data_IF_982901527382
#
_entry.id   IF_982901527382
#
_cell.length_a   1.000
_cell.length_b   1.000
_cell.length_c   1.000
_cell.angle_alpha   90.00
_cell.angle_beta   90.00
_cell.angle_gamma   90.00
#
_symmetry.space_group_name_H-M   'P 1'
#
loop_
_entity.id
_entity.type
_entity.pdbx_description
1 polymer ?
#
# COMPACT_ATOMS: atom_id res chain seq x y z
N UNK A 1 4.52 -15.13 23.33
CA UNK A 1 4.42 -13.60 22.32
C UNK A 1 5.20 -14.14 20.93
N UNK A 2 5.26 -13.68 19.96
CA UNK A 2 5.90 -13.69 18.30
C UNK A 2 6.38 -12.27 18.36
N UNK A 3 7.90 -12.04 18.15
CA UNK A 3 8.03 -10.67 17.57
C UNK A 3 8.82 -10.85 17.00
N UNK A 4 8.96 -9.45 15.98
CA UNK A 4 9.85 -9.04 14.97
C UNK A 4 10.94 -8.23 15.50
N UNK A 5 12.45 -8.34 15.76
CA UNK A 5 13.18 -6.96 15.78
C UNK A 5 15.08 -7.00 15.00
N UNK A 6 15.62 -6.75 15.74
CA UNK A 6 17.10 -6.62 15.00
C UNK A 6 18.06 -7.72 15.52
N UNK A 7 18.75 -8.73 14.94
CA UNK A 7 19.58 -9.67 15.85
C UNK A 7 20.48 -9.06 16.78
N UNK A 8 20.72 -7.37 17.14
CA UNK A 8 21.33 -7.13 17.95
C UNK A 8 21.13 -6.56 18.88
N UNK A 9 19.34 -6.32 19.09
CA UNK A 9 18.53 -6.24 20.04
C UNK A 9 17.86 -7.86 20.94
N UNK A 10 18.06 -8.67 20.08
CA UNK A 10 17.70 -9.71 20.43
C UNK A 10 18.80 -10.21 20.77
N UNK A 11 20.29 -10.69 20.28
CA UNK A 11 21.33 -11.36 20.81
C UNK A 11 21.44 -11.27 22.65
N UNK A 12 21.53 -10.03 23.15
CA UNK A 12 21.99 -9.79 24.65
C UNK A 12 20.40 -10.45 25.74
N UNK A 13 19.42 -10.77 25.33
CA UNK A 13 18.86 -11.07 25.77
C UNK A 13 18.64 -12.60 25.70
N UNK A 14 19.68 -13.35 25.41
CA UNK A 14 20.24 -14.64 25.85
C UNK A 14 19.22 -15.54 25.87
N UNK A 15 19.06 -15.97 26.89
CA UNK A 15 18.09 -17.24 27.43
C UNK A 15 15.97 -16.73 27.61
N UNK A 16 16.51 -15.61 27.54
CA UNK A 16 14.91 -14.68 27.92
C UNK A 16 13.86 -15.30 26.45
N UNK A 17 14.45 -15.22 25.45
CA UNK A 17 13.89 -15.49 24.31
C UNK A 17 14.52 -16.94 23.32
N UNK A 18 13.42 -17.10 22.32
CA UNK A 18 13.95 -18.22 21.65
C UNK A 18 14.00 -17.62 20.10
N UNK A 19 15.05 -17.86 19.21
CA UNK A 19 15.11 -17.26 18.14
C UNK A 19 14.76 -18.49 17.26
N UNK A 20 13.58 -18.31 16.48
CA UNK A 20 12.29 -19.00 16.16
C UNK A 20 12.85 -19.01 14.45
N UNK A 21 13.07 -17.61 13.83
CA UNK A 21 14.15 -17.82 12.56
C UNK A 21 14.77 -16.71 11.61
N UNK A 22 15.92 -16.41 11.22
CA UNK A 22 15.98 -15.63 11.26
C UNK A 22 16.08 -15.25 9.20
N UNK A 23 15.29 -14.41 9.45
CA UNK A 23 14.42 -14.02 8.33
C UNK A 23 15.15 -13.21 7.00
N UNK A 24 15.03 -13.53 5.70
CA UNK A 24 15.31 -13.16 4.77
C UNK A 24 15.54 -11.18 4.47
N UNK A 25 14.74 -10.56 5.44
CA UNK A 25 14.47 -9.14 5.29
C UNK A 25 15.42 -8.66 6.63
N UNK A 26 16.14 -7.00 5.79
CA UNK A 26 17.07 -6.37 6.78
C UNK A 26 15.94 -4.95 6.54
N UNK A 27 16.31 -3.96 7.46
CA UNK A 27 16.28 -2.59 6.95
C UNK A 27 17.25 -1.88 7.95
N UNK A 28 17.79 -0.99 7.19
CA UNK A 28 18.76 0.01 7.04
C UNK A 28 20.11 -0.92 7.02
N UNK A 29 20.19 -2.32 6.61
CA UNK A 29 21.21 -2.96 6.22
C UNK A 29 21.30 -3.76 7.52
N UNK A 30 20.42 -4.08 8.59
CA UNK A 30 20.41 -5.02 9.90
C UNK A 30 19.59 -5.89 9.43
N UNK A 31 19.84 -7.42 10.17
CA UNK A 31 19.50 -8.04 9.86
C UNK A 31 18.26 -8.19 11.07
N UNK A 32 17.35 -8.53 10.45
CA UNK A 32 15.76 -8.80 11.46
C UNK A 32 15.62 -10.54 11.66
N UNK A 33 14.98 -10.82 12.92
CA UNK A 33 14.97 -12.06 13.39
C UNK A 33 13.50 -12.27 14.05
N UNK A 34 12.95 -13.14 14.24
CA UNK A 34 11.92 -13.52 14.39
C UNK A 34 11.94 -14.89 16.02
N UNK A 35 11.66 -13.69 16.87
CA UNK A 35 11.50 -14.51 18.28
C UNK A 35 11.06 -14.34 19.11
N UNK A 36 10.85 -15.88 20.72
CA UNK A 36 8.99 -16.04 20.83
C UNK A 36 10.07 -15.52 21.96
N UNK A 37 8.90 -14.74 23.32
CA UNK A 37 9.37 -14.82 24.83
C UNK A 37 7.90 -15.56 25.34
N UNK A 38 8.22 -16.23 26.12
CA UNK A 38 7.13 -16.87 27.05
C UNK A 38 6.85 -15.69 27.99
N UNK A 39 7.56 -14.58 28.82
CA UNK A 39 7.82 -13.99 29.67
C UNK A 39 7.93 -12.66 29.00
N UNK A 40 7.38 -11.69 30.28
CA UNK A 40 6.95 -10.63 30.22
C UNK A 40 8.58 -9.32 29.79
N UNK A 41 8.50 -8.73 28.63
CA UNK A 41 9.69 -8.62 28.05
C UNK A 41 9.56 -7.18 27.50
N UNK A 42 10.61 -6.13 28.21
CA UNK A 42 10.65 -5.03 27.35
C UNK A 42 11.69 -4.90 26.52
N UNK A 43 11.41 -4.78 25.13
CA UNK A 43 11.89 -4.99 24.19
C UNK A 43 12.00 -3.92 23.16
N UNK A 44 12.90 -3.65 22.09
CA UNK A 44 12.41 -2.96 20.47
C UNK A 44 11.91 -3.95 19.51
N UNK A 45 10.58 -3.50 19.10
CA UNK A 45 10.24 -4.37 17.99
C UNK A 45 10.47 -3.48 16.74
N UNK A 46 11.29 -4.45 15.45
CA UNK A 46 11.25 -3.78 14.61
C UNK A 46 11.22 -4.82 13.38
N UNK A 47 10.67 -4.17 12.25
CA UNK A 47 9.49 -4.75 10.92
C UNK A 47 10.45 -4.06 9.90
N UNK A 48 10.00 -5.26 8.96
CA UNK A 48 10.90 -4.73 7.42
C UNK A 48 10.21 -3.21 7.12
N UNK A 49 10.63 -3.04 6.13
CA UNK A 49 10.79 -1.60 5.69
C UNK A 49 9.53 -0.90 4.55
N UNK A 50 9.38 -1.90 4.04
CA UNK A 50 8.32 -2.08 2.47
C UNK A 50 7.51 -2.87 3.41
N UNK A 51 6.24 -2.55 2.86
CA UNK A 51 4.97 -2.97 2.30
C UNK A 51 4.61 -4.88 2.46
N UNK A 52 4.91 -5.14 1.45
CA UNK A 52 5.47 -6.49 0.76
C UNK A 52 6.01 -7.38 1.62
N UNK A 53 7.50 -6.77 2.30
CA UNK A 53 8.36 -7.67 3.86
C UNK A 53 7.52 -7.81 4.58
N UNK A 54 6.73 -6.42 4.95
CA UNK A 54 5.96 -6.81 6.37
C UNK A 54 4.93 -7.77 6.29
N UNK A 55 4.37 -8.08 5.06
CA UNK A 55 3.10 -8.60 4.79
C UNK A 55 3.70 -10.10 4.85
N UNK A 56 5.05 -10.34 3.77
CA UNK A 56 5.19 -11.59 4.25
C UNK A 56 6.00 -12.10 5.61
N UNK A 57 6.38 -11.05 6.42
CA UNK A 57 7.19 -11.55 7.87
C UNK A 57 5.89 -11.44 8.31
N UNK A 58 4.52 -11.06 8.38
CA UNK A 58 3.24 -11.50 8.94
C UNK A 58 2.99 -13.27 8.94
N UNK A 59 3.10 -13.15 7.82
CA UNK A 59 2.68 -14.76 6.81
C UNK A 59 3.38 -15.45 7.39
N UNK A 60 4.66 -15.30 7.34
CA UNK A 60 6.00 -16.40 7.92
C UNK A 60 5.66 -16.41 9.80
N UNK A 61 5.36 -14.94 10.28
CA UNK A 61 4.94 -15.64 11.86
C UNK A 61 4.09 -16.43 11.96
N UNK A 62 2.76 -16.36 11.21
CA UNK A 62 1.27 -17.43 11.08
C UNK A 62 2.12 -18.46 11.09
N UNK A 63 2.90 -19.02 9.95
CA UNK A 63 3.59 -20.37 9.81
C UNK A 63 4.51 -20.84 11.19
N UNK A 64 4.58 -19.90 12.10
CA UNK A 64 5.64 -20.18 13.12
C UNK A 64 4.91 -20.47 14.14
N UNK A 65 3.06 -20.19 14.58
CA UNK A 65 2.29 -20.42 15.07
C UNK A 65 1.65 -19.46 15.36
N UNK A 66 1.37 -17.89 14.98
CA UNK A 66 0.71 -16.91 15.64
C UNK A 66 -0.14 -16.80 14.92
N UNK A 67 -1.15 -16.76 15.64
CA UNK A 67 -2.79 -17.13 15.49
C UNK A 67 -3.04 -15.72 14.69
N UNK A 68 -2.43 -14.59 15.58
CA UNK A 68 -2.89 -13.10 15.09
C UNK A 68 -1.69 -12.60 14.96
N UNK A 69 -1.42 -11.58 14.37
CA UNK A 69 -0.04 -10.23 13.64
C UNK A 69 -0.61 -9.12 13.98
N UNK A 70 -0.16 -8.22 14.81
CA UNK A 70 -0.11 -6.77 14.85
C UNK A 70 1.02 -6.34 14.27
N UNK A 71 0.59 -5.60 12.96
CA UNK A 71 1.64 -4.53 12.10
C UNK A 71 1.45 -2.89 13.10
N UNK A 72 2.33 -2.67 13.91
CA UNK A 72 2.26 -1.40 14.17
C UNK A 72 2.98 -0.62 13.18
N UNK A 73 2.15 0.02 11.83
CA UNK A 73 1.98 1.00 10.97
C UNK A 73 2.64 2.72 11.19
N UNK A 74 3.78 2.71 10.90
CA UNK A 74 4.22 4.20 11.80
C UNK A 74 3.09 5.13 10.48
N UNK A 75 2.89 6.25 10.74
CA UNK A 75 2.03 7.15 10.36
C UNK A 75 2.22 7.30 8.15
N UNK A 76 3.20 7.00 7.63
CA UNK A 76 3.31 6.79 6.89
C UNK A 76 3.13 6.54 5.78
N UNK A 77 2.49 4.74 6.25
CA UNK A 77 2.51 3.72 5.87
C UNK A 77 0.97 3.30 5.47
N UNK A 78 -0.08 4.15 5.35
CA UNK A 78 -1.51 3.74 5.19
C UNK A 78 -1.35 2.96 3.84
N UNK A 79 -0.49 2.40 3.01
CA UNK A 79 -0.78 1.41 2.13
C UNK A 79 -1.04 0.38 2.93
N UNK A 80 -0.71 -0.27 3.96
CA UNK A 80 -0.73 -1.41 4.29
C UNK A 80 -2.23 -1.60 5.04
N UNK A 81 -2.91 -0.76 5.54
CA UNK A 81 -4.16 -0.14 5.77
C UNK A 81 -5.25 -0.74 4.63
N UNK A 82 -5.09 -0.26 3.46
CA UNK A 82 -5.83 -0.21 2.03
C UNK A 82 -5.46 -2.05 1.41
N UNK A 83 -4.76 -2.38 1.65
CA UNK A 83 -4.16 -3.79 1.55
C UNK A 83 -5.21 -5.32 1.76
N UNK A 84 -5.86 -5.54 0.86
CA UNK A 84 -6.51 -6.73 1.06
C UNK A 84 -5.95 -8.11 1.96
N UNK A 85 -4.69 -7.90 2.08
CA UNK A 85 -4.11 -8.68 3.17
C UNK A 85 -3.81 -8.51 4.76
N UNK A 86 -4.85 -7.59 4.89
CA UNK A 86 -5.29 -6.64 6.67
C UNK A 86 -6.48 -7.45 6.86
N UNK A 87 -7.12 -7.72 7.87
CA UNK A 87 -8.67 -8.46 8.16
C UNK A 87 -9.05 -7.31 8.95
N UNK A 88 -8.33 -6.38 9.84
CA UNK A 88 -9.01 -5.06 10.72
C UNK A 88 -7.85 -4.15 10.41
N UNK A 89 -8.08 -2.93 11.23
CA UNK A 89 -7.24 -1.28 11.18
C UNK A 89 -7.61 -1.15 12.53
N UNK A 90 -6.59 -0.84 13.05
CA UNK A 90 -6.94 -0.15 14.60
C UNK A 90 -6.59 1.79 13.89
N UNK A 91 -7.38 2.78 14.10
CA UNK A 91 -6.90 3.59 13.46
C UNK A 91 -6.86 4.66 15.00
N UNK A 92 -5.48 5.13 15.38
CA UNK A 92 -5.75 6.02 16.64
C UNK A 92 -5.29 7.61 16.26
N UNK A 93 -6.21 8.18 16.40
CA UNK A 93 -5.88 9.55 16.02
C UNK A 93 -5.87 10.52 17.45
N UNK A 94 -4.89 11.36 17.65
CA UNK A 94 -4.51 11.81 18.55
C UNK A 94 -4.87 13.97 18.33
N UNK A 95 -4.82 14.41 19.40
CA UNK A 95 -5.03 15.90 19.02
C UNK A 95 -3.71 16.81 18.56
N UNK A 96 -2.77 16.00 18.58
CA UNK A 96 -1.52 16.66 18.16
C UNK A 96 -1.56 16.75 16.39
N UNK A 97 -2.18 15.82 15.38
CA UNK A 97 -2.40 15.48 14.28
C UNK A 97 -3.10 16.97 14.04
N UNK A 98 -3.90 17.34 14.81
CA UNK A 98 -4.41 18.79 13.89
C UNK A 98 -5.71 18.91 15.02
N UNK A 99 -6.91 19.61 14.36
CA UNK A 99 -7.93 19.93 15.12
C UNK A 99 -8.94 19.21 14.77
N UNK A 100 -10.14 18.85 15.44
CA UNK A 100 -11.53 18.09 15.58
C UNK A 100 -11.85 18.22 13.76
N UNK A 101 -11.77 18.87 13.06
CA UNK A 101 -12.58 19.10 11.78
C UNK A 101 -11.07 18.15 10.77
N UNK A 102 -9.81 18.87 10.69
CA UNK A 102 -8.78 17.95 10.37
C UNK A 102 -8.99 16.51 10.38
N UNK A 103 -9.13 16.40 11.37
CA UNK A 103 -9.19 14.80 11.88
C UNK A 103 -10.32 13.89 11.23
N UNK A 104 -11.45 14.76 11.17
CA UNK A 104 -12.43 13.95 10.86
C UNK A 104 -12.20 14.24 9.57
N UNK A 105 -11.93 15.03 8.24
CA UNK A 105 -11.58 14.88 7.43
C UNK A 105 -10.93 13.79 6.84
N UNK A 106 -9.89 13.65 7.50
CA UNK A 106 -8.48 12.68 7.56
C UNK A 106 -9.32 11.19 7.20
N UNK A 107 -9.56 11.09 8.18
CA UNK A 107 -10.85 9.81 8.92
C UNK A 107 -11.45 9.56 7.58
N UNK A 108 -12.83 10.31 7.44
CA UNK A 108 -13.61 10.13 6.17
C UNK A 108 -12.61 9.99 4.88
N UNK A 109 -11.69 10.35 4.35
CA UNK A 109 -10.78 10.05 3.19
C UNK A 109 -10.65 8.77 3.46
N UNK A 110 -9.54 8.21 4.76
CA UNK A 110 -9.59 7.07 4.98
C UNK A 110 -10.48 5.50 5.00
N UNK A 111 -11.58 5.99 5.07
CA UNK A 111 -13.17 5.32 5.05
C UNK A 111 -13.39 5.26 3.54
N UNK A 112 -12.98 6.28 2.79
CA UNK A 112 -13.73 6.52 1.54
C UNK A 112 -12.70 5.57 0.43
N UNK A 113 -11.55 5.28 0.71
CA UNK A 113 -10.59 4.66 0.45
C UNK A 113 -10.18 3.15 0.84
N UNK A 114 -10.74 2.72 1.87
CA UNK A 114 -10.98 1.56 2.32
C UNK A 114 -12.12 0.85 1.38
N UNK A 115 -13.01 1.78 1.40
CA UNK A 115 -14.04 1.06 0.18
C UNK A 115 -14.10 0.83 -1.33
N UNK A 116 -13.23 1.70 -1.67
CA UNK A 116 -12.84 1.21 -3.42
C UNK A 116 -12.57 0.37 -3.37
N UNK A 117 -13.56 -0.53 -4.70
CA UNK A 117 -13.76 -1.74 -5.06
C UNK A 117 -12.28 -2.23 -6.33
N UNK A 118 -12.19 -3.63 -5.76
CA UNK A 118 -11.04 -3.96 -6.62
C UNK A 118 -11.48 -4.24 -8.00
N UNK A 119 -10.88 -3.60 -9.50
CA UNK A 119 -11.06 -3.92 -10.87
C UNK A 119 -10.30 -5.25 -10.86
N UNK A 120 -11.33 -6.01 -11.25
CA UNK A 120 -10.78 -7.54 -11.31
C UNK A 120 -10.59 -7.49 -12.98
N UNK A 121 -9.92 -7.66 -13.30
CA UNK A 121 -9.59 -8.13 -15.28
C UNK A 121 -8.21 -8.62 -15.40
N UNK A 122 -8.07 -9.98 -16.23
CA UNK A 122 -6.98 -10.08 -16.56
C UNK A 122 -6.12 -9.77 -17.40
N UNK A 123 -7.11 -9.33 -18.17
CA UNK A 123 -6.55 -8.28 -19.24
C UNK A 123 -5.55 -7.58 -18.70
N UNK A 124 -6.33 -6.35 -17.71
CA UNK A 124 -5.72 -5.19 -17.26
C UNK A 124 -4.20 -5.90 -16.59
N UNK A 125 -4.51 -6.71 -15.92
CA UNK A 125 -3.37 -7.00 -15.14
C UNK A 125 -1.83 -7.69 -16.07
N UNK A 126 -2.61 -8.43 -16.63
CA UNK A 126 -1.20 -8.49 -17.70
C UNK A 126 -0.52 -7.25 -18.11
N UNK A 127 -1.52 -5.98 -18.81
CA UNK A 127 -0.96 -4.82 -19.39
C UNK A 127 -0.26 -4.16 -18.77
N UNK A 128 -1.13 -3.93 -16.90
CA UNK A 128 -0.31 -3.18 -16.33
C UNK A 128 0.97 -3.51 -15.20
N UNK A 129 1.78 -4.63 -15.98
CA UNK A 129 3.12 -4.92 -15.97
C UNK A 129 3.83 -3.93 -16.73
N UNK A 130 3.93 -3.06 -17.76
CA UNK A 130 4.33 -2.61 -18.45
C UNK A 130 4.72 -0.93 -18.25
N UNK A 131 3.76 -0.82 -16.41
CA UNK A 131 3.46 0.36 -16.17
C UNK A 131 3.35 1.83 -17.09
N UNK A 132 2.48 1.62 -17.96
CA UNK A 132 1.39 2.38 -19.12
C UNK A 132 0.65 2.97 -18.48
N UNK A 133 -0.12 4.23 -18.78
CA UNK A 133 -1.24 4.66 -18.97
C UNK A 133 -1.70 3.53 -20.09
N UNK A 134 -3.15 3.22 -19.23
CA UNK A 134 -3.91 2.39 -20.20
C UNK A 134 -5.42 2.66 -20.52
N UNK A 135 -5.86 2.68 -21.56
CA UNK A 135 -7.52 3.60 -21.85
C UNK A 135 -8.07 2.04 -22.63
N UNK A 136 -9.47 2.00 -21.86
CA UNK A 136 -10.28 1.13 -22.63
C UNK A 136 -11.19 1.94 -23.37
N UNK A 137 -11.23 1.50 -24.71
CA UNK A 137 -12.22 1.87 -26.14
C UNK A 137 -12.95 0.57 -26.60
N UNK A 138 -13.94 0.85 -26.61
CA UNK A 138 -15.12 -0.31 -27.52
C UNK A 138 -14.44 -2.05 -26.52
N UNK A 139 -14.56 -1.19 -25.25
CA UNK A 139 -14.28 -2.81 -24.33
C UNK A 139 -12.92 -3.84 -24.86
N UNK A 140 -11.82 -3.18 -25.59
CA UNK A 140 -10.86 -3.29 -25.42
C UNK A 140 -9.57 -2.57 -24.89
N UNK A 141 -8.62 -2.84 -24.23
CA UNK A 141 -7.46 -2.39 -23.63
C UNK A 141 -6.56 -1.67 -24.37
N UNK A 142 -5.59 -0.68 -24.07
CA UNK A 142 -4.82 -0.18 -25.46
C UNK A 142 -3.99 0.69 -24.78
N UNK A 143 -2.35 0.18 -24.95
CA UNK A 143 -1.74 1.50 -24.09
C UNK A 143 -1.33 2.61 -24.29
N UNK A 144 -1.51 3.47 -23.66
CA UNK A 144 -1.05 4.64 -24.69
C UNK A 144 0.17 5.36 -24.68
N UNK A 145 1.28 4.44 -24.03
CA UNK A 145 2.52 4.96 -24.29
C UNK A 145 3.00 5.42 -23.41
N UNK A 146 2.47 6.51 -22.34
CA UNK A 146 2.35 7.34 -21.39
C UNK A 146 2.95 6.37 -19.89
N UNK A 147 3.94 6.76 -19.04
CA UNK A 147 4.45 6.53 -17.64
C UNK A 147 3.80 7.09 -16.76
N UNK A 148 3.50 8.25 -16.72
CA UNK A 148 3.12 9.55 -15.88
C UNK A 148 2.26 10.55 -16.42
N UNK A 149 1.21 10.38 -15.56
CA UNK A 149 0.26 11.90 -15.49
C UNK A 149 0.53 13.03 -15.40
N UNK A 150 1.88 13.32 -14.13
CA UNK A 150 2.55 14.61 -13.89
C UNK A 150 3.46 15.16 -15.09
N UNK A 151 3.93 15.05 -15.95
CA UNK A 151 4.38 14.81 -17.00
C UNK A 151 3.92 14.99 -18.17
N UNK A 152 2.87 14.03 -18.80
CA UNK A 152 2.63 14.20 -19.49
C UNK A 152 0.41 14.07 -20.19
N UNK A 153 0.39 15.29 -18.86
CA UNK A 153 -1.52 14.93 -19.05
C UNK A 153 -1.68 15.53 -20.68
N UNK A 154 -1.08 16.68 -21.16
CA UNK A 154 -1.42 17.33 -22.27
C UNK A 154 -1.44 16.14 -23.28
N UNK A 155 -0.60 15.65 -23.58
CA UNK A 155 -0.65 14.24 -24.38
C UNK A 155 -1.77 13.37 -24.22
N UNK A 156 -1.98 12.65 -22.84
CA UNK A 156 -3.31 12.39 -22.58
C UNK A 156 -4.71 13.22 -23.41
N UNK A 157 -4.66 14.47 -22.47
CA UNK A 157 -6.10 15.09 -23.45
C UNK A 157 -6.03 14.96 -24.92
N UNK A 158 -5.10 14.81 -25.41
CA UNK A 158 -4.68 14.87 -26.96
C UNK A 158 -5.09 13.15 -27.15
N UNK A 159 -4.83 12.21 -26.54
CA UNK A 159 -5.17 10.72 -27.22
C UNK A 159 -6.77 10.59 -26.65
N UNK A 160 -6.78 11.42 -25.33
CA UNK A 160 -8.64 10.97 -25.17
C UNK A 160 -9.64 11.69 -26.03
N UNK A 161 -9.02 13.04 -26.74
CA UNK A 161 -9.66 13.87 -27.59
C UNK A 161 -9.84 12.75 -29.00
N UNK A 162 -9.34 12.04 -29.32
CA UNK A 162 -9.45 11.30 -30.98
C UNK A 162 -10.24 9.75 -30.88
N UNK A 163 -10.16 9.62 -28.88
CA UNK A 163 -10.51 8.62 -28.94
C UNK A 163 -11.90 8.78 -28.49
N UNK A 164 -13.55 8.04 -29.47
CA UNK A 164 -14.32 7.99 -29.55
C UNK A 164 -14.95 7.58 -28.88
N UNK A 165 -14.56 6.76 -27.69
CA UNK A 165 -15.52 6.45 -26.15
C UNK A 165 -14.54 5.40 -24.94
N UNK A 166 -13.99 5.90 -24.39
CA UNK A 166 -13.06 5.55 -23.55
C UNK A 166 -14.27 5.41 -22.19
N UNK A 167 -14.32 4.16 -21.87
CA UNK A 167 -15.14 4.13 -20.66
C UNK A 167 -14.34 4.04 -19.42
N UNK A 168 -12.66 3.33 -19.35
CA UNK A 168 -12.30 3.31 -18.20
C UNK A 168 -10.60 3.92 -18.94
N UNK A 169 -9.80 4.13 -17.59
CA UNK A 169 -8.93 4.61 -17.79
C UNK A 169 -7.81 4.03 -16.47
N UNK A 170 -7.05 3.07 -16.67
CA UNK A 170 -6.17 2.67 -15.87
C UNK A 170 -4.65 3.57 -16.01
N UNK A 171 -4.30 3.87 -14.30
CA UNK A 171 -3.31 5.18 -14.24
C UNK A 171 -1.93 4.45 -12.90
N UNK A 172 -1.18 3.68 -13.70
CA UNK A 172 0.19 2.98 -12.62
C UNK A 172 0.51 4.30 -11.73
N UNK A 173 0.60 5.49 -11.80
CA UNK A 173 1.67 6.40 -11.02
C UNK A 173 0.42 7.10 -9.98
N UNK A 174 1.01 8.02 -9.53
CA UNK A 174 0.47 9.22 -8.89
C UNK A 174 -1.03 10.32 -9.72
N UNK A 175 -2.01 9.94 -8.95
CA UNK A 175 -2.85 11.33 -9.68
C UNK A 175 -3.15 12.12 -8.70
N UNK A 176 -2.52 13.30 -8.59
CA UNK A 176 -2.26 14.51 -7.75
C UNK A 176 -3.52 15.26 -7.97
N UNK A 177 -4.08 16.10 -6.80
CA UNK A 177 -4.39 17.26 -6.59
C UNK A 177 -4.09 18.30 -8.15
N UNK A 178 -3.21 18.40 -8.41
CA UNK A 178 -2.77 19.28 -9.67
C UNK A 178 -3.26 18.73 -10.74
N UNK A 179 -2.96 17.17 -10.61
CA UNK A 179 -3.41 17.03 -12.44
C UNK A 179 -5.18 17.21 -12.02
N UNK A 180 -5.64 16.12 -10.95
CA UNK A 180 -6.97 16.52 -11.44
C UNK A 180 -7.59 17.87 -11.40
N UNK A 181 -7.08 19.16 -11.37
CA UNK A 181 -7.67 20.31 -11.48
C UNK A 181 -7.45 21.00 -12.99
N UNK A 182 -5.63 19.90 -13.62
CA UNK A 182 -5.89 20.14 -14.94
C UNK A 182 -6.50 19.53 -16.04
N UNK A 183 -6.84 18.37 -15.41
CA UNK A 183 -7.39 16.86 -16.64
C UNK A 183 -8.79 16.54 -16.29
N UNK A 184 -9.13 17.29 -14.55
CA UNK A 184 -10.32 16.25 -14.21
C UNK A 184 -11.78 16.03 -14.70
N UNK A 185 -11.62 17.56 -15.27
CA UNK A 185 -12.94 18.24 -15.87
C UNK A 185 -13.51 16.79 -17.37
N UNK A 186 -11.91 16.56 -17.99
CA UNK A 186 -12.00 15.73 -19.20
C UNK A 186 -12.33 14.62 -18.71
N UNK A 187 -12.07 13.98 -17.87
CA UNK A 187 -12.17 12.59 -17.21
C UNK A 187 -13.14 11.95 -16.84
N UNK A 188 -14.41 12.86 -16.74
CA UNK A 188 -16.01 12.91 -16.40
C UNK A 188 -16.49 11.89 -17.13
N UNK A 189 -17.30 10.68 -16.58
CA UNK A 189 -17.73 10.08 -17.00
C UNK A 189 -16.86 8.63 -17.67
N UNK A 190 -15.59 8.90 -17.41
CA UNK A 190 -14.23 7.54 -17.48
C UNK A 190 -14.27 6.98 -16.07
N UNK A 191 -14.30 5.59 -15.69
CA UNK A 191 -14.03 5.31 -14.66
C UNK A 191 -12.88 4.96 -14.67
N UNK A 192 -12.17 5.86 -13.54
CA UNK A 192 -10.52 5.67 -13.00
C UNK A 192 -10.12 4.58 -12.58
N UNK A 193 -9.04 4.00 -12.54
CA UNK A 193 -8.73 2.61 -12.05
C UNK A 193 -7.09 2.78 -11.68
N UNK A 194 -6.61 2.80 -10.52
CA UNK A 194 -5.52 3.34 -10.01
C UNK A 194 -4.50 1.59 -9.51
N UNK A 195 -3.04 1.75 -10.05
CA UNK A 195 -2.51 0.13 -9.16
C UNK A 195 -2.90 0.42 -7.77
N UNK A 196 -2.80 1.40 -6.99
CA UNK A 196 -3.09 1.55 -5.75
C UNK A 196 -3.77 2.56 -5.44
N UNK A 197 -4.76 2.48 -4.05
CA UNK A 197 -5.66 3.77 -3.81
C UNK A 197 -5.08 4.84 -3.38
N UNK A 198 -3.59 5.28 -3.07
CA UNK A 198 -2.63 6.06 -2.64
C UNK A 198 -2.33 7.33 -3.88
#
# INVERSE_FOLDING_TARGET
CLFCAEAKTLLPLGSEISILAKTPFSRSNRELWIAQSEIDLKTEITGPATVYEQLACADLMKKLGAEKVLIDGSFDRKSIALSNAVDAIILSAGASFGNAQTIAEELQRLITLSRIETYKSPVLQQLATQNNILIKDKGRWHSTGLASLISNSTKLLEILSQTAKISHLYIPGAYTSSVNNRIGKQLSGIQLIFRHPE
#
